data_IF_483657244170
#
_entry.id   IF_483657244170
#
_cell.length_a   1.000
_cell.length_b   1.000
_cell.length_c   1.000
_cell.angle_alpha   90.00
_cell.angle_beta   90.00
_cell.angle_gamma   90.00
#
_symmetry.space_group_name_H-M   'P 1'
#
loop_
_entity.id
_entity.type
_entity.pdbx_description
1 polymer ?
#
# COMPACT_ATOMS: atom_id res chain seq x y z
N UNK A 1 -28.86 -2.79 -27.33
CA UNK A 1 -27.94 -2.90 -27.48
C UNK A 1 -26.74 -1.56 -26.93
N UNK A 2 -27.03 -1.20 -26.07
CA UNK A 2 -25.94 -0.01 -25.36
C UNK A 2 -25.18 0.33 -25.81
N UNK A 3 -24.73 1.08 -26.24
CA UNK A 3 -22.80 1.77 -26.73
C UNK A 3 -22.43 2.07 -25.38
N UNK A 4 -21.68 1.06 -24.77
CA UNK A 4 -20.23 1.67 -23.95
C UNK A 4 -19.38 2.78 -24.31
N UNK A 5 -19.70 3.49 -23.73
CA UNK A 5 -18.39 4.60 -23.92
C UNK A 5 -17.10 4.31 -24.06
N UNK A 6 -16.22 4.33 -24.99
CA UNK A 6 -15.08 3.45 -24.93
C UNK A 6 -13.69 3.88 -23.90
N UNK A 7 -13.20 3.28 -23.24
CA UNK A 7 -12.26 3.24 -22.81
C UNK A 7 -11.24 4.74 -23.16
N UNK A 8 -11.84 5.47 -22.76
CA UNK A 8 -11.06 6.84 -22.71
C UNK A 8 -10.12 6.87 -21.60
N UNK A 9 -8.57 6.37 -21.81
CA UNK A 9 -7.85 6.69 -20.97
C UNK A 9 -8.06 7.68 -19.79
N UNK A 10 -8.25 7.57 -18.52
CA UNK A 10 -8.86 8.71 -18.02
C UNK A 10 -7.50 9.80 -17.46
N UNK A 11 -6.49 9.57 -17.88
CA UNK A 11 -5.28 10.70 -17.94
C UNK A 11 -5.20 11.30 -19.02
N UNK A 12 -6.06 11.18 -20.36
CA UNK A 12 -6.02 11.58 -21.39
C UNK A 12 -7.55 12.73 -21.14
N UNK A 13 -8.24 12.55 -20.31
CA UNK A 13 -9.60 13.11 -19.83
C UNK A 13 -8.71 14.44 -19.00
N UNK A 14 -8.14 14.51 -18.07
CA UNK A 14 -7.61 15.18 -17.30
C UNK A 14 -6.83 16.09 -18.17
N UNK A 15 -5.97 15.81 -19.10
CA UNK A 15 -5.63 16.68 -19.78
C UNK A 15 -6.16 17.80 -20.36
N UNK A 16 -6.93 16.80 -21.05
CA UNK A 16 -8.40 18.06 -21.81
C UNK A 16 -9.11 19.00 -21.45
N UNK A 17 -9.54 19.01 -20.05
CA UNK A 17 -10.13 19.62 -18.75
C UNK A 17 -9.15 20.58 -18.12
N UNK A 18 -7.69 20.47 -18.01
CA UNK A 18 -6.41 21.15 -17.81
C UNK A 18 -6.18 22.27 -18.92
N UNK A 19 -6.43 21.88 -20.13
CA UNK A 19 -6.20 23.09 -21.36
C UNK A 19 -7.27 23.88 -21.49
N UNK A 20 -8.53 22.95 -21.16
CA UNK A 20 -9.98 23.85 -21.01
C UNK A 20 -9.73 25.35 -19.74
N UNK A 21 -9.36 24.91 -19.07
CA UNK A 21 -9.01 25.76 -17.59
C UNK A 21 -8.17 26.59 -17.71
N UNK A 22 -6.90 26.53 -18.71
CA UNK A 22 -6.14 27.44 -18.80
C UNK A 22 -6.63 28.43 -20.11
N UNK A 23 -7.17 28.16 -21.11
CA UNK A 23 -8.04 28.60 -21.58
C UNK A 23 -9.29 29.85 -21.11
N UNK A 24 -9.96 29.16 -20.26
CA UNK A 24 -10.66 30.02 -19.54
C UNK A 24 -9.71 31.11 -18.72
N UNK A 25 -8.53 31.16 -18.24
CA UNK A 25 -7.71 31.76 -17.53
C UNK A 25 -7.09 32.96 -18.59
N UNK A 26 -7.09 32.84 -19.36
CA UNK A 26 -6.52 33.61 -21.03
C UNK A 26 -8.08 34.21 -20.92
N UNK A 27 -9.22 33.97 -20.64
CA UNK A 27 -10.26 34.42 -21.26
C UNK A 27 -10.64 35.35 -20.27
N UNK A 28 -9.97 35.59 -18.97
CA UNK A 28 -10.82 36.25 -17.32
C UNK A 28 -11.38 35.68 -17.00
N UNK A 29 -11.32 34.52 -17.00
CA UNK A 29 -12.56 33.61 -16.63
C UNK A 29 -11.82 32.66 -15.07
N UNK A 30 -11.44 33.28 -14.28
CA UNK A 30 -10.26 32.47 -13.24
C UNK A 30 -11.17 31.67 -12.44
N UNK A 31 -12.66 32.14 -11.94
CA UNK A 31 -13.37 31.33 -11.28
C UNK A 31 -13.34 29.66 -11.54
N UNK A 32 -13.86 29.73 -13.00
CA UNK A 32 -14.49 28.62 -13.17
C UNK A 32 -12.84 27.91 -13.50
N UNK A 33 -11.81 28.92 -13.78
CA UNK A 33 -10.64 27.73 -14.39
C UNK A 33 -10.17 27.04 -13.31
N UNK A 34 -9.95 27.87 -11.67
CA UNK A 34 -9.94 27.03 -10.70
C UNK A 34 -10.83 26.36 -10.08
N UNK A 35 -11.67 25.88 -10.40
CA UNK A 35 -12.83 25.32 -10.23
C UNK A 35 -12.62 23.89 -10.97
N UNK A 36 -12.54 23.87 -12.11
CA UNK A 36 -11.98 23.14 -13.09
C UNK A 36 -10.64 22.38 -12.45
N UNK A 37 -9.55 22.92 -12.46
CA UNK A 37 -8.42 22.73 -11.57
C UNK A 37 -8.70 21.83 -10.50
N UNK A 38 -9.64 22.14 -9.91
CA UNK A 38 -10.40 21.56 -8.18
C UNK A 38 -10.81 20.16 -8.88
N UNK A 39 -11.52 20.38 -9.39
CA UNK A 39 -12.37 18.71 -10.13
C UNK A 39 -11.63 18.10 -10.74
N UNK A 40 -10.66 18.62 -11.33
CA UNK A 40 -9.68 17.54 -11.92
C UNK A 40 -8.41 17.00 -10.97
N UNK A 41 -8.09 17.61 -9.83
CA UNK A 41 -6.99 17.30 -9.00
C UNK A 41 -8.17 15.80 -7.85
N UNK A 42 -9.80 15.82 -7.76
CA UNK A 42 -10.46 15.50 -7.30
C UNK A 42 -10.41 14.13 -7.92
N UNK A 43 -10.70 14.35 -8.93
CA UNK A 43 -10.85 13.10 -9.88
C UNK A 43 -9.60 12.26 -10.20
N UNK A 44 -8.59 12.87 -10.36
CA UNK A 44 -7.75 12.40 -10.31
C UNK A 44 -7.11 11.41 -9.17
N UNK A 45 -7.22 11.80 -7.93
CA UNK A 45 -7.45 11.11 -6.80
C UNK A 45 -8.04 9.94 -6.03
N UNK A 46 -9.49 10.33 -6.86
CA UNK A 46 -10.35 9.01 -6.46
C UNK A 46 -10.12 7.88 -7.72
N UNK A 47 -9.56 8.40 -9.02
CA UNK A 47 -9.41 7.25 -9.64
C UNK A 47 -8.03 6.52 -9.23
N UNK A 48 -6.64 7.00 -8.75
CA UNK A 48 -6.08 6.90 -8.32
C UNK A 48 -6.38 5.91 -7.41
N UNK A 49 -6.85 6.30 -5.82
CA UNK A 49 -7.39 5.27 -4.88
C UNK A 49 -8.31 3.93 -5.82
N UNK A 50 -8.85 4.41 -6.32
CA UNK A 50 -9.81 3.29 -7.08
C UNK A 50 -9.43 2.44 -7.69
N UNK A 51 -8.03 2.51 -8.36
CA UNK A 51 -7.01 2.09 -9.11
C UNK A 51 -5.84 0.83 -8.13
N UNK A 52 -5.63 1.32 -7.60
CA UNK A 52 -4.87 0.72 -5.77
C UNK A 52 -6.08 -0.22 -5.45
N UNK A 53 -7.52 -0.03 -5.19
CA UNK A 53 -8.21 -0.68 -4.77
C UNK A 53 -8.72 -1.96 -5.50
N UNK A 54 -8.52 -1.64 -7.22
CA UNK A 54 -8.82 -2.91 -7.54
C UNK A 54 -7.70 -3.40 -7.96
N UNK A 55 -6.03 -3.04 -7.45
CA UNK A 55 -5.07 -3.62 -7.78
C UNK A 55 -5.36 -5.06 -6.81
N UNK A 56 -6.12 -4.71 -5.32
CA UNK A 56 -5.71 -5.47 -4.32
C UNK A 56 -7.25 -6.50 -4.62
N UNK A 57 -8.09 -6.22 -5.06
CA UNK A 57 -10.13 -6.86 -4.81
C UNK A 57 -9.50 -8.14 -5.54
N UNK A 58 -8.93 -8.66 -6.62
CA UNK A 58 -8.45 -9.68 -7.29
C UNK A 58 -7.37 -10.27 -6.74
N UNK A 59 -6.88 -9.75 -5.74
CA UNK A 59 -5.87 -10.81 -5.40
C UNK A 59 -6.40 -11.73 -3.96
N UNK A 60 -5.53 -13.35 -3.75
CA UNK A 60 -6.76 -13.58 -2.71
C UNK A 60 -5.68 -13.39 -1.07
N UNK A 61 -6.93 -13.71 -0.38
CA UNK A 61 -6.38 -13.66 1.02
C UNK A 61 -5.24 -14.18 1.12
N UNK A 62 -4.24 -13.10 2.22
CA UNK A 62 -3.29 -13.61 2.27
C UNK A 62 -3.24 -13.67 3.88
N UNK A 63 -3.64 -15.18 5.04
CA UNK A 63 -3.41 -14.81 6.35
C UNK A 63 -1.99 -14.54 6.79
N UNK A 64 -2.13 -13.67 8.32
CA UNK A 64 -1.13 -13.19 9.00
C UNK A 64 -1.78 -13.50 10.42
N UNK A 65 -0.65 -13.95 10.91
CA UNK A 65 -0.22 -14.34 12.39
C UNK A 65 0.31 -13.02 12.92
N UNK A 66 -0.40 -12.34 13.50
CA UNK A 66 0.37 -11.16 14.08
C UNK A 66 -0.61 -10.03 15.59
N UNK A 67 0.50 -9.82 16.33
CA UNK A 67 0.12 -9.15 17.34
C UNK A 67 -1.19 -8.31 16.90
N UNK A 68 -2.19 -8.19 17.98
CA UNK A 68 -3.17 -7.36 17.84
C UNK A 68 -3.04 -6.00 18.27
N UNK A 69 -1.94 -5.51 18.77
CA UNK A 69 -1.40 -4.23 19.33
C UNK A 69 -0.66 -3.51 17.69
N UNK A 70 -0.12 -4.16 17.71
CA UNK A 70 0.26 -3.96 16.36
C UNK A 70 0.06 -3.71 15.03
N UNK A 71 -0.96 -5.12 14.50
CA UNK A 71 -1.85 -4.20 13.46
C UNK A 71 -3.25 -3.41 13.88
N UNK A 72 -3.65 -2.79 15.11
CA UNK A 72 -4.39 -1.95 15.59
C UNK A 72 -3.91 -0.78 15.30
N UNK A 73 -2.32 -0.33 15.70
CA UNK A 73 -1.45 0.50 15.62
C UNK A 73 -1.33 1.40 14.21
N UNK A 74 -1.05 -0.11 13.07
CA UNK A 74 -0.85 -0.31 11.61
C UNK A 74 -2.22 0.13 10.92
N UNK A 75 -3.13 -0.46 11.26
CA UNK A 75 -4.11 0.02 10.49
C UNK A 75 -4.75 1.76 10.99
N UNK A 76 -4.97 2.04 12.39
CA UNK A 76 -4.56 3.82 12.87
C UNK A 76 -4.33 4.96 12.12
N UNK A 77 -2.29 4.56 11.78
CA UNK A 77 -1.39 5.02 11.35
C UNK A 77 -1.81 5.29 9.97
N UNK A 78 -1.80 4.00 8.88
CA UNK A 78 -2.20 3.48 7.46
C UNK A 78 -3.60 4.31 7.25
N UNK A 79 -4.56 4.51 8.17
CA UNK A 79 -5.80 5.07 8.01
C UNK A 79 -5.64 6.88 8.22
N UNK A 80 -4.35 7.62 8.98
CA UNK A 80 -3.44 8.80 9.24
C UNK A 80 -3.36 9.45 7.74
N UNK A 81 -2.44 8.45 7.48
CA UNK A 81 -1.59 8.28 6.10
C UNK A 81 -2.59 8.54 4.76
N UNK A 82 -3.66 8.18 4.72
CA UNK A 82 -4.79 7.96 3.74
C UNK A 82 -4.38 6.70 2.69
N UNK A 83 -3.50 5.69 3.39
CA UNK A 83 -3.15 4.35 2.98
C UNK A 83 -3.94 3.07 3.44
N UNK A 84 -4.35 2.16 2.44
CA UNK A 84 -4.26 1.50 3.05
C UNK A 84 -3.44 0.31 3.23
N UNK A 85 -3.77 -0.87 4.40
CA UNK A 85 -2.78 -1.58 5.29
C UNK A 85 -2.35 -2.79 4.01
N UNK A 86 -2.85 -3.10 2.94
CA UNK A 86 -2.80 -3.38 1.73
C UNK A 86 -1.23 -3.02 0.93
N UNK A 87 -0.86 -1.82 1.04
CA UNK A 87 -0.55 -0.53 0.27
C UNK A 87 1.14 -0.71 1.31
N UNK A 88 0.86 -0.87 2.43
CA UNK A 88 1.86 -0.52 3.45
C UNK A 88 2.56 -1.94 3.43
N UNK A 89 2.19 -2.70 3.37
CA UNK A 89 2.42 -4.29 2.99
C UNK A 89 3.37 -3.67 1.75
N UNK A 90 2.82 -3.26 0.72
CA UNK A 90 3.35 -3.58 -0.55
C UNK A 90 4.55 -2.50 -0.56
N UNK A 91 4.40 -1.56 0.36
CA UNK A 91 5.49 -0.56 0.55
C UNK A 91 6.73 -1.08 1.08
N UNK A 92 6.76 -2.39 2.50
CA UNK A 92 7.29 -3.16 2.97
C UNK A 92 8.09 -3.98 2.02
N UNK A 93 7.51 -4.73 1.02
CA UNK A 93 7.73 -5.63 -0.32
C UNK A 93 8.97 -4.68 -0.84
N UNK A 94 8.65 -3.36 -1.41
CA UNK A 94 9.45 -2.70 -1.88
C UNK A 94 10.95 -2.24 -1.24
N UNK A 95 10.71 -2.24 -0.39
CA UNK A 95 11.93 -1.87 0.51
C UNK A 95 12.95 -3.48 0.92
N UNK A 96 11.86 -4.50 0.62
CA UNK A 96 12.71 -5.58 0.40
C UNK A 96 13.40 -5.78 -0.56
N UNK A 97 12.48 -5.98 -1.75
CA UNK A 97 13.42 -6.25 -3.02
C UNK A 97 14.10 -5.21 -3.64
N UNK A 98 14.24 -4.21 -3.01
CA UNK A 98 15.16 -2.85 -3.16
C UNK A 98 16.93 -3.32 -1.84
N UNK A 99 16.54 -4.42 -1.46
CA UNK A 99 17.17 -4.61 -0.28
C UNK A 99 17.94 -3.31 0.88
N UNK A 100 17.39 -2.65 0.60
CA UNK A 100 17.41 -1.22 1.60
C UNK A 100 16.95 -1.77 3.22
N UNK A 101 15.94 -2.87 3.34
CA UNK A 101 15.32 -3.56 4.79
C UNK A 101 15.42 -4.90 4.61
N UNK A 102 15.52 -5.58 6.04
CA UNK A 102 15.56 -6.84 5.52
C UNK A 102 15.00 -7.59 6.60
N UNK A 103 14.01 -8.66 7.16
CA UNK A 103 12.83 -9.28 7.75
C UNK A 103 14.10 -9.54 8.70
N UNK A 104 14.08 -9.27 10.18
CA UNK A 104 14.47 -9.60 11.46
C UNK A 104 13.70 -11.39 11.86
N UNK A 105 14.59 -12.29 12.02
CA UNK A 105 14.18 -14.01 12.36
C UNK A 105 12.89 -13.43 13.64
N UNK A 106 11.88 -13.61 13.91
CA UNK A 106 11.33 -13.31 14.83
C UNK A 106 11.77 -14.23 16.40
N UNK A 107 12.04 -13.80 17.35
CA UNK A 107 12.33 -14.49 18.25
C UNK A 107 11.05 -15.21 18.82
N UNK A 108 11.61 -17.09 19.32
CA UNK A 108 10.50 -17.37 19.72
C UNK A 108 10.27 -17.02 21.55
N UNK A 109 8.94 -16.46 21.89
CA UNK A 109 8.74 -16.08 23.16
C UNK A 109 8.69 -16.84 23.86
N UNK A 110 9.30 -16.42 24.99
CA UNK A 110 9.18 -17.79 25.88
C UNK A 110 7.71 -18.31 26.30
N UNK A 111 7.75 -19.30 27.07
CA UNK A 111 6.41 -20.16 27.16
C UNK A 111 5.44 -18.95 28.20
N UNK A 112 4.31 -18.71 27.52
CA UNK A 112 3.60 -17.59 28.94
C UNK A 112 4.30 -16.27 28.31
N UNK A 113 4.85 -15.61 27.77
CA UNK A 113 5.21 -14.27 27.37
C UNK A 113 4.57 -13.73 26.07
N UNK A 114 3.89 -14.41 25.15
CA UNK A 114 3.52 -13.71 23.68
C UNK A 114 2.60 -13.00 23.87
N UNK A 115 2.53 -12.07 23.22
CA UNK A 115 1.41 -11.43 23.15
C UNK A 115 -0.02 -11.76 22.13
N UNK A 116 -0.95 -11.09 22.98
CA UNK A 116 -1.89 -11.66 22.33
C UNK A 116 -2.16 -11.52 20.29
N UNK A 117 -1.72 -13.03 19.87
CA UNK A 117 -1.81 -13.04 18.33
C UNK A 117 -2.89 -13.09 18.16
N UNK A 118 -3.54 -12.36 16.73
CA UNK A 118 -4.32 -12.54 16.09
C UNK A 118 -4.39 -13.10 14.41
N UNK A 119 -5.10 -13.80 13.80
CA UNK A 119 -4.94 -13.97 12.23
C UNK A 119 -5.84 -12.99 11.71
N UNK A 120 -5.02 -12.10 10.83
CA UNK A 120 -5.67 -10.81 10.03
C UNK A 120 -5.62 -11.24 9.02
N UNK A 121 -6.26 -11.16 7.86
CA UNK A 121 -6.52 -11.20 6.28
C UNK A 121 -5.85 -9.96 5.64
N UNK A 122 -5.52 -9.84 4.75
CA UNK A 122 -5.04 -8.85 4.20
C UNK A 122 -4.66 -9.15 2.45
N UNK A 123 -4.63 -8.58 1.29
CA UNK A 123 -4.89 -8.94 -0.08
C UNK A 123 -3.58 -8.33 -0.03
N UNK A 124 -2.88 -9.08 -1.43
CA UNK A 124 -1.41 -8.62 -1.89
C UNK A 124 -1.14 -9.13 -3.10
N UNK A 125 -1.36 -8.38 -4.02
CA UNK A 125 -0.97 -8.84 -5.52
C UNK A 125 0.10 -10.40 -5.44
N UNK A 126 -0.85 -10.78 -6.37
CA UNK A 126 -0.16 -12.51 -6.51
C UNK A 126 1.32 -12.46 -6.87
N UNK A 127 1.21 -11.74 -8.02
CA UNK A 127 3.01 -11.29 -8.94
C UNK A 127 4.31 -10.96 -7.95
N UNK A 128 3.63 -10.04 -6.88
CA UNK A 128 4.35 -9.32 -5.83
C UNK A 128 4.74 -10.21 -4.85
N UNK A 129 3.90 -11.26 -3.99
CA UNK A 129 4.05 -12.11 -3.26
C UNK A 129 5.07 -12.99 -3.91
N UNK A 130 4.81 -13.47 -5.45
CA UNK A 130 5.93 -14.48 -5.90
C UNK A 130 7.30 -13.84 -6.19
N UNK A 131 7.81 -12.44 -6.25
CA UNK A 131 8.90 -11.74 -6.39
C UNK A 131 9.47 -12.06 -4.81
N UNK A 132 8.82 -11.68 -3.73
CA UNK A 132 9.11 -11.40 -2.66
C UNK A 132 9.61 -13.03 -2.37
N UNK A 133 8.90 -14.09 -2.81
CA UNK A 133 9.37 -15.76 -2.63
C UNK A 133 10.74 -15.72 -3.41
N UNK A 134 10.88 -15.27 -4.67
CA UNK A 134 11.81 -15.51 -5.48
C UNK A 134 13.19 -14.18 -4.53
N UNK A 135 12.91 -13.78 -4.29
CA UNK A 135 14.05 -12.72 -4.05
C UNK A 135 14.90 -13.67 -2.66
N UNK A 136 13.89 -13.49 -1.75
CA UNK A 136 14.10 -14.55 -0.44
C UNK A 136 15.26 -16.14 -0.55
N UNK A 137 14.69 -16.69 -1.33
CA UNK A 137 15.02 -17.82 -2.06
C UNK A 137 16.78 -17.32 -2.54
N UNK A 138 16.35 -16.45 -3.25
CA UNK A 138 18.24 -15.93 -3.48
C UNK A 138 19.04 -15.17 -2.94
N UNK A 139 18.84 -14.91 -1.95
CA UNK A 139 19.28 -14.17 -0.87
C UNK A 139 19.01 -14.84 0.38
N UNK A 140 19.20 -16.07 0.38
CA UNK A 140 19.03 -16.71 1.60
C UNK A 140 20.13 -16.79 2.97
N UNK A 141 21.42 -16.54 1.86
CA UNK A 141 22.76 -16.57 2.77
C UNK A 141 22.42 -15.08 3.50
N UNK A 142 22.16 -13.98 2.70
CA UNK A 142 22.27 -12.51 3.58
C UNK A 142 21.07 -12.45 4.35
N UNK A 143 19.60 -13.45 4.60
CA UNK A 143 18.72 -12.72 5.29
C UNK A 143 19.02 -13.84 6.18
N UNK A 144 19.84 -15.33 6.04
CA UNK A 144 19.69 -16.31 7.80
C UNK A 144 18.93 -16.53 7.75
N UNK A 145 17.57 -16.55 7.45
CA UNK A 145 16.13 -17.16 7.40
C UNK A 145 15.65 -17.20 6.27
N UNK A 146 14.93 -18.04 5.35
CA UNK A 146 13.72 -17.87 4.57
C UNK A 146 12.17 -17.98 5.52
N UNK A 147 11.75 -16.37 5.27
CA UNK A 147 10.70 -15.94 5.39
C UNK A 147 9.88 -15.99 4.36
N UNK A 148 8.31 -16.16 4.47
CA UNK A 148 6.90 -16.56 3.37
C UNK A 148 6.87 -14.89 3.32
N UNK A 149 6.04 -14.95 2.45
CA UNK A 149 5.59 -13.26 2.38
C UNK A 149 4.70 -12.75 3.88
N UNK A 150 4.29 -13.93 4.29
CA UNK A 150 3.03 -13.04 5.08
C UNK A 150 4.32 -12.74 5.89
N UNK A 151 5.15 -13.28 6.20
CA UNK A 151 5.78 -13.35 7.66
C UNK A 151 6.62 -12.30 7.10
N UNK A 152 7.05 -11.82 6.00
CA UNK A 152 7.66 -10.23 5.69
C UNK A 152 6.80 -9.11 5.92
N UNK A 153 5.61 -9.57 5.48
CA UNK A 153 4.77 -8.13 5.92
C UNK A 153 4.69 -8.23 7.58
N UNK A 154 3.78 -9.48 8.19
CA UNK A 154 4.31 -8.77 9.37
C UNK A 154 5.79 -8.30 10.29
N UNK A 155 6.87 -8.81 10.01
CA UNK A 155 7.83 -8.07 9.99
C UNK A 155 7.86 -6.52 9.93
N UNK A 156 7.17 -6.15 8.69
CA UNK A 156 7.02 -4.88 7.90
C UNK A 156 6.34 -4.29 8.99
N UNK A 157 5.14 -4.59 9.19
CA UNK A 157 3.73 -3.89 10.08
C UNK A 157 4.55 -3.64 11.62
N UNK A 158 5.42 -4.54 12.33
CA UNK A 158 6.34 -3.91 13.36
C UNK A 158 7.51 -2.55 13.13
N UNK A 159 7.85 -1.92 12.42
CA UNK A 159 8.87 -1.34 11.68
C UNK A 159 7.88 -0.24 11.40
N UNK A 160 7.05 -0.30 10.99
CA UNK A 160 5.83 0.71 9.97
C UNK A 160 5.32 1.24 12.14
N UNK A 161 4.72 0.75 12.74
CA UNK A 161 3.99 0.81 13.90
C UNK A 161 4.40 0.16 15.09
N UNK A 162 5.65 0.82 15.29
CA UNK A 162 6.33 -0.23 16.75
C UNK A 162 5.76 0.16 18.11
N UNK A 163 5.27 -0.38 19.27
CA UNK A 163 5.01 -0.61 20.24
C UNK A 163 5.83 0.95 21.04
N UNK A 164 4.65 1.65 21.29
CA UNK A 164 5.34 2.94 22.43
C UNK A 164 6.09 2.56 23.57
N UNK A 165 7.05 3.35 23.04
CA UNK A 165 8.50 2.97 23.99
C UNK A 165 9.69 2.60 23.61
N UNK A 166 9.13 2.03 21.89
CA UNK A 166 10.80 1.53 21.32
C UNK A 166 11.25 2.71 20.77
N UNK A 167 11.10 4.06 20.99
CA UNK A 167 11.98 4.77 19.87
C UNK A 167 13.18 4.53 19.81
N UNK A 168 13.48 4.10 18.79
CA UNK A 168 14.92 3.33 18.67
C UNK A 168 16.14 4.47 18.72
N UNK A 169 16.93 4.73 19.79
CA UNK A 169 17.90 5.48 19.61
C UNK A 169 19.03 5.27 18.41
#
# INVERSE_FOLDING_TARGET
MANRPSDTNPRTHSAAVLQIAEQLRAEGRELMADTLGQYVALVDEYVGKRAEQLRYDKAPNMPMYVDSGVWDRAVARAAAEGKSIAAVIDDGYTELLAGRWTPLKPERAAPGTAGAKATKNTRVAVDRAKKVTAYVAANAERIDWKPSPAQVAVAWLGVYAPPEGNATA
#
